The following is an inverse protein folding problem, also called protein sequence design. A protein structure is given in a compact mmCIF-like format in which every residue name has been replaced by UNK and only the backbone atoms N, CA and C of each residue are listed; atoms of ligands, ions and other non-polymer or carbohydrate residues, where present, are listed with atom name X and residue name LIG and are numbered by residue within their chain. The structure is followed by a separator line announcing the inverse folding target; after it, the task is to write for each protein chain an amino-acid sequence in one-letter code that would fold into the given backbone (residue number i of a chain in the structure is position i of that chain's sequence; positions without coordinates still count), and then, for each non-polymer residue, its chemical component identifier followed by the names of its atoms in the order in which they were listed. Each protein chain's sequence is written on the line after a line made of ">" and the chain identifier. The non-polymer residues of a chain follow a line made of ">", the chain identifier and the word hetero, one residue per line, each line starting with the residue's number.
data_IF_474927319031
#
_entry.id   IF_474927319031
#
_cell.length_a   1.000
_cell.length_b   1.000
_cell.length_c   1.000
_cell.angle_alpha   90.00
_cell.angle_beta   90.00
_cell.angle_gamma   90.00
#
_symmetry.space_group_name_H-M   'P 1'
#
loop_
_entity.id
_entity.type
_entity.pdbx_description
1 polymer ?
#
# COMPACT_ATOMS: atom_id res chain seq x y z
N UNK A 1 3.98 40.01 12.46
CA UNK A 1 3.20 39.05 12.09
C UNK A 1 4.19 37.69 12.37
N UNK A 2 3.63 37.07 12.96
CA UNK A 2 4.31 35.64 13.21
C UNK A 2 4.20 34.93 11.93
N UNK A 3 5.09 34.65 11.43
CA UNK A 3 5.55 34.05 10.33
C UNK A 3 5.14 32.65 10.97
N UNK A 4 4.24 31.66 10.48
CA UNK A 4 4.24 30.40 10.48
C UNK A 4 4.55 29.89 9.62
N UNK A 5 5.79 29.10 9.82
CA UNK A 5 6.40 28.52 8.81
C UNK A 5 5.68 26.67 8.81
N UNK A 6 4.96 26.69 7.41
CA UNK A 6 4.52 25.90 7.35
C UNK A 6 4.97 24.52 7.01
N UNK A 7 4.78 23.56 7.70
CA UNK A 7 5.40 22.11 8.25
C UNK A 7 5.67 21.43 6.74
N UNK A 8 6.66 21.10 6.64
CA UNK A 8 6.87 20.38 5.40
C UNK A 8 6.18 18.85 5.49
N UNK A 9 5.43 18.58 4.07
CA UNK A 9 4.92 17.41 3.98
C UNK A 9 5.54 16.59 3.49
N UNK A 10 6.27 15.96 4.49
CA UNK A 10 7.24 14.85 4.60
C UNK A 10 7.28 14.22 3.75
N UNK A 11 6.02 13.22 3.67
CA UNK A 11 5.73 11.91 2.90
C UNK A 11 5.42 12.35 1.49
N UNK A 12 4.88 13.43 0.79
CA UNK A 12 4.50 14.55 -0.22
C UNK A 12 6.69 14.37 -0.96
N UNK A 13 7.22 14.68 -0.11
CA UNK A 13 8.65 15.33 -0.51
C UNK A 13 9.27 13.96 -0.34
N UNK A 14 9.04 12.50 0.05
CA UNK A 14 9.40 11.05 -0.19
C UNK A 14 8.83 10.89 -1.07
N UNK A 15 7.42 11.15 -1.33
CA UNK A 15 7.24 10.38 -2.65
C UNK A 15 7.50 11.11 -4.05
N UNK A 16 7.90 12.20 -4.13
CA UNK A 16 8.73 12.94 -5.44
C UNK A 16 9.83 12.29 -5.13
N UNK A 17 10.47 12.81 -4.49
CA UNK A 17 12.10 12.55 -3.95
C UNK A 17 12.20 10.72 -4.62
N UNK A 18 11.29 9.86 -4.33
CA UNK A 18 11.22 8.96 -5.45
C UNK A 18 11.31 8.63 -6.48
N UNK A 19 10.84 9.21 -7.41
CA UNK A 19 10.75 9.48 -8.81
C UNK A 19 12.32 9.81 -9.39
N UNK A 20 12.07 8.85 -10.21
CA UNK A 20 13.29 8.24 -11.32
C UNK A 20 12.81 9.06 -12.74
N UNK A 21 14.11 10.16 -12.70
CA UNK A 21 14.08 11.02 -14.10
C UNK A 21 13.85 10.74 -15.60
N UNK A 22 12.84 10.41 -16.02
CA UNK A 22 12.73 9.94 -17.37
C UNK A 22 12.03 11.05 -18.16
N UNK A 23 13.25 11.04 -19.87
CA UNK A 23 12.49 11.90 -20.86
C UNK A 23 11.28 11.14 -21.87
N UNK A 24 10.69 11.89 -22.08
CA UNK A 24 9.44 11.57 -22.90
C UNK A 24 8.61 12.64 -24.05
N UNK A 25 8.70 12.40 -25.47
CA UNK A 25 8.19 12.90 -26.04
C UNK A 25 6.68 13.54 -26.05
N UNK A 26 5.57 12.64 -25.58
CA UNK A 26 4.85 12.69 -25.42
C UNK A 26 3.97 12.17 -23.58
N UNK A 27 3.13 12.82 -22.93
CA UNK A 27 2.73 12.49 -21.71
C UNK A 27 2.01 11.28 -21.82
N UNK A 28 1.38 11.08 -22.86
CA UNK A 28 0.40 10.19 -23.32
C UNK A 28 1.52 8.26 -23.75
N UNK A 29 2.86 8.80 -23.92
CA UNK A 29 3.45 7.54 -23.92
C UNK A 29 4.42 6.87 -22.55
N UNK A 30 3.80 7.53 -21.41
CA UNK A 30 4.24 7.20 -19.96
C UNK A 30 2.63 6.68 -19.35
N UNK A 31 2.58 5.47 -19.24
CA UNK A 31 1.73 4.81 -18.76
C UNK A 31 1.57 5.09 -17.52
N UNK A 32 -0.53 4.79 -17.11
CA UNK A 32 -0.32 5.83 -15.65
C UNK A 32 0.31 5.48 -14.35
N UNK A 33 0.90 4.09 -14.30
CA UNK A 33 1.49 3.61 -13.40
C UNK A 33 2.79 4.36 -13.31
N UNK A 34 3.15 4.26 -14.66
CA UNK A 34 4.89 4.97 -14.90
C UNK A 34 5.27 6.05 -14.25
N UNK A 35 3.96 7.11 -13.91
CA UNK A 35 4.01 8.57 -13.39
C UNK A 35 3.87 8.23 -12.05
N UNK A 36 3.62 7.23 -11.10
CA UNK A 36 4.21 6.42 -10.02
C UNK A 36 5.42 6.54 -9.77
N UNK A 37 6.22 5.88 -10.58
CA UNK A 37 7.91 5.70 -10.97
C UNK A 37 8.57 6.90 -11.42
N UNK A 38 8.34 7.34 -11.83
CA UNK A 38 8.83 8.48 -12.95
C UNK A 38 8.98 10.25 -13.26
N UNK A 39 9.62 11.09 -13.25
CA UNK A 39 9.28 12.26 -13.27
C UNK A 39 9.82 12.62 -14.59
N UNK A 40 8.16 13.38 -15.13
CA UNK A 40 8.84 13.66 -16.67
C UNK A 40 8.56 14.42 -17.17
N UNK A 41 8.49 15.07 -18.61
CA UNK A 41 7.79 16.82 -18.63
C UNK A 41 8.04 16.33 -20.09
N UNK A 42 6.71 15.97 -21.09
CA UNK A 42 6.49 16.35 -22.23
C UNK A 42 7.33 16.95 -23.39
N UNK A 43 7.45 16.66 -23.85
CA UNK A 43 8.58 17.36 -25.05
C UNK A 43 10.17 17.69 -24.22
N UNK A 44 10.55 17.64 -23.23
CA UNK A 44 11.81 17.66 -22.92
C UNK A 44 12.66 16.38 -22.97
N UNK A 45 13.37 16.90 -23.66
CA UNK A 45 14.26 15.36 -24.47
C UNK A 45 15.79 15.79 -23.62
N UNK A 46 15.90 16.95 -23.28
CA UNK A 46 17.18 16.72 -22.76
C UNK A 46 17.18 16.74 -21.05
N UNK A 47 17.99 15.66 -20.39
CA UNK A 47 18.05 15.24 -19.02
C UNK A 47 18.18 16.43 -18.40
N UNK A 48 19.73 17.13 -18.57
CA UNK A 48 19.92 18.39 -17.94
C UNK A 48 18.90 19.48 -17.38
N UNK A 49 17.75 19.48 -18.52
CA UNK A 49 16.92 20.25 -18.60
C UNK A 49 15.62 19.66 -17.80
N UNK A 50 15.26 18.76 -17.69
CA UNK A 50 14.46 17.68 -16.96
C UNK A 50 15.06 17.67 -15.68
N UNK A 51 16.29 17.19 -15.29
CA UNK A 51 16.78 17.37 -13.92
C UNK A 51 16.43 18.96 -13.52
N UNK A 52 16.87 19.86 -14.14
CA UNK A 52 16.05 21.63 -13.47
C UNK A 52 15.06 21.97 -12.91
N UNK A 53 14.02 21.25 -13.82
CA UNK A 53 12.36 21.42 -13.68
C UNK A 53 12.09 19.90 -12.16
N UNK A 54 12.62 19.25 -12.17
CA UNK A 54 12.64 18.28 -11.41
C UNK A 54 13.17 19.02 -9.63
N UNK A 55 14.48 19.64 -9.82
CA UNK A 55 14.94 20.47 -8.94
C UNK A 55 13.89 21.80 -7.93
N UNK A 56 13.84 22.03 -9.44
CA UNK A 56 12.83 23.26 -9.16
C UNK A 56 11.28 22.97 -8.26
N UNK A 57 10.51 21.85 -8.55
CA UNK A 57 9.71 21.00 -8.56
C UNK A 57 10.05 20.63 -7.14
N UNK A 58 10.89 19.59 -6.82
CA UNK A 58 11.73 19.68 -5.33
C UNK A 58 11.36 20.49 -4.17
N UNK A 59 12.42 21.74 -4.45
CA UNK A 59 11.92 22.82 -3.65
C UNK A 59 10.83 23.79 -3.50
N UNK A 60 9.69 23.73 -4.65
CA UNK A 60 8.37 24.02 -4.75
C UNK A 60 7.58 23.41 -3.56
N UNK A 61 8.12 21.73 -3.05
CA UNK A 61 7.13 21.20 -2.85
C UNK A 61 7.66 21.32 -0.91
N UNK A 62 9.00 21.35 -1.05
CA UNK A 62 10.32 21.34 -0.05
C UNK A 62 9.45 22.78 0.89
N UNK A 63 9.87 24.13 0.18
CA UNK A 63 9.67 24.92 0.75
C UNK A 63 8.40 26.42 0.74
N UNK A 64 7.45 25.28 -0.28
CA UNK A 64 5.91 25.78 -0.08
C UNK A 64 6.17 26.91 -1.28
N UNK A 65 7.39 27.07 -2.38
CA UNK A 65 7.77 28.25 -3.57
C UNK A 65 6.11 28.09 -3.66
N UNK A 66 6.06 29.68 -4.48
CA UNK A 66 4.93 30.15 -5.06
C UNK A 66 4.81 29.56 -6.95
N UNK A 67 3.74 29.24 -7.56
CA UNK A 67 3.60 29.33 -8.75
C UNK A 67 4.38 30.69 -9.34
N UNK A 68 4.23 31.93 -9.08
CA UNK A 68 5.50 32.83 -9.16
C UNK A 68 6.67 32.89 -9.38
N UNK A 69 7.15 32.87 -8.38
CA UNK A 69 8.54 31.99 -8.11
C UNK A 69 9.03 30.91 -9.12
N UNK A 70 7.92 29.79 -9.15
CA UNK A 70 8.65 28.84 -9.69
C UNK A 70 8.66 28.87 -11.39
N UNK A 71 7.90 29.72 -11.57
CA UNK A 71 7.57 30.42 -13.31
C UNK A 71 9.24 31.39 -13.31
N UNK A 72 8.94 32.32 -12.84
CA UNK A 72 10.59 33.00 -12.78
C UNK A 72 11.81 32.25 -12.66
N UNK A 73 11.93 31.75 -12.21
CA UNK A 73 13.15 31.00 -12.07
C UNK A 73 13.13 30.06 -13.31
N UNK A 74 12.27 29.34 -13.89
CA UNK A 74 12.68 28.35 -15.28
C UNK A 74 12.05 28.87 -15.90
N UNK A 75 11.34 29.92 -16.22
CA UNK A 75 11.06 30.90 -17.66
C UNK A 75 12.57 30.96 -18.16
N UNK A 76 12.98 31.97 -18.01
CA UNK A 76 13.87 32.15 -18.46
C UNK A 76 15.45 31.11 -19.12
N UNK A 77 15.72 30.52 -17.93
CA UNK A 77 16.44 29.45 -18.47
C UNK A 77 16.18 28.27 -19.60
N UNK A 78 14.94 27.90 -19.38
CA UNK A 78 13.94 26.90 -20.71
C UNK A 78 14.00 27.89 -22.12
N UNK A 79 13.60 29.45 -21.37
CA UNK A 79 13.70 30.23 -23.23
C UNK A 79 15.40 29.85 -23.56
N UNK A 80 16.39 30.21 -22.57
CA UNK A 80 17.96 30.11 -23.14
C UNK A 80 18.34 28.92 -23.55
N UNK A 81 17.35 27.55 -23.34
CA UNK A 81 17.51 26.02 -23.80
C UNK A 81 16.86 25.57 -25.11
N UNK A 82 16.27 26.60 -25.18
CA UNK A 82 15.45 26.90 -26.33
C UNK A 82 14.13 25.96 -26.58
N UNK A 83 13.53 25.17 -25.24
CA UNK A 83 12.54 24.75 -25.52
C UNK A 83 11.51 24.98 -25.55
N UNK A 84 10.93 24.03 -26.93
CA UNK A 84 9.97 24.67 -27.68
C UNK A 84 9.77 25.95 -28.61
N UNK A 85 11.09 26.44 -28.36
CA UNK A 85 11.22 28.05 -29.30
C UNK A 85 10.58 27.44 -30.85
N UNK A 86 10.35 28.34 -31.54
CA UNK A 86 9.88 28.78 -32.59
C UNK A 86 10.89 28.57 -33.51
N UNK A 87 11.39 27.97 -34.68
CA UNK A 87 12.42 27.76 -35.68
C UNK A 87 12.60 28.84 -36.33
N UNK A 88 13.71 29.15 -36.32
CA UNK A 88 14.42 30.38 -37.24
C UNK A 88 14.05 31.81 -36.45
N UNK A 89 14.05 32.84 -37.00
CA UNK A 89 13.90 34.41 -36.27
C UNK A 89 12.34 34.63 -36.21
N UNK A 90 11.40 34.64 -34.99
CA UNK A 90 10.06 34.28 -35.20
C UNK A 90 9.91 35.97 -34.81
N UNK A 91 8.77 36.41 -35.65
CA UNK A 91 8.09 37.57 -35.62
C UNK A 91 8.01 37.96 -33.89
N UNK A 92 7.84 39.21 -33.50
CA UNK A 92 7.93 39.76 -32.19
C UNK A 92 6.14 39.08 -31.70
N UNK A 93 4.94 39.07 -32.26
CA UNK A 93 4.18 38.17 -31.99
C UNK A 93 3.57 36.74 -31.51
N UNK A 94 4.80 35.79 -32.66
CA UNK A 94 4.73 34.47 -32.36
C UNK A 94 5.84 34.69 -30.97
N UNK A 95 6.89 34.90 -31.18
CA UNK A 95 7.63 35.17 -29.84
C UNK A 95 6.35 35.09 -28.55
N UNK A 96 6.14 36.58 -28.49
CA UNK A 96 4.85 36.55 -27.24
C UNK A 96 3.74 35.77 -27.47
N UNK A 97 3.27 34.78 -28.35
CA UNK A 97 2.54 33.81 -28.30
C UNK A 97 3.12 32.47 -27.36
N UNK A 98 4.94 31.87 -27.89
CA UNK A 98 5.75 31.24 -27.55
C UNK A 98 4.95 31.42 -25.92
N UNK A 99 5.68 32.36 -25.49
CA UNK A 99 6.27 33.07 -24.29
C UNK A 99 4.92 32.59 -23.45
N UNK A 100 3.48 32.77 -23.42
CA UNK A 100 2.23 32.54 -23.26
C UNK A 100 2.24 31.13 -23.36
N UNK A 101 2.33 30.32 -23.92
CA UNK A 101 2.11 28.73 -24.49
C UNK A 101 3.39 28.43 -22.66
N UNK A 102 4.58 28.65 -23.09
CA UNK A 102 5.21 28.79 -21.80
C UNK A 102 4.70 28.78 -20.57
N UNK A 103 4.43 29.80 -20.43
CA UNK A 103 3.98 30.02 -19.04
C UNK A 103 2.78 29.22 -18.32
N UNK A 104 1.96 28.93 -19.60
CA UNK A 104 0.61 27.91 -18.92
C UNK A 104 1.38 26.12 -19.14
N UNK A 105 2.17 25.75 -19.65
CA UNK A 105 2.75 24.62 -19.51
C UNK A 105 3.88 24.44 -18.47
N UNK A 106 4.31 25.75 -18.06
CA UNK A 106 4.63 25.66 -16.26
C UNK A 106 3.71 25.87 -15.36
N UNK A 107 2.54 26.20 -15.65
CA UNK A 107 1.15 25.84 -14.83
C UNK A 107 0.95 24.78 -14.19
N UNK A 108 0.95 23.87 -15.94
CA UNK A 108 0.25 22.52 -15.82
C UNK A 108 1.24 21.34 -14.98
N UNK A 109 2.75 21.78 -15.17
CA UNK A 109 3.89 20.88 -14.73
C UNK A 109 3.49 21.36 -13.12
N UNK A 110 3.50 22.31 -12.49
CA UNK A 110 3.90 23.18 -11.07
C UNK A 110 2.41 22.49 -10.11
N UNK A 111 1.32 22.77 -10.82
CA UNK A 111 0.37 22.20 -10.35
C UNK A 111 -0.03 20.52 -10.20
N UNK A 112 0.47 19.81 -11.66
CA UNK A 112 -0.25 18.33 -11.65
C UNK A 112 0.85 17.57 -10.39
N UNK A 113 2.17 18.17 -10.85
CA UNK A 113 3.58 17.26 -10.02
C UNK A 113 3.25 17.77 -8.41
N UNK A 114 2.96 19.01 -7.99
CA UNK A 114 2.63 19.33 -6.81
C UNK A 114 1.46 18.38 -6.35
N UNK A 115 0.59 18.73 -6.93
CA UNK A 115 -0.87 18.00 -6.47
C UNK A 115 -0.80 16.80 -6.42
N UNK A 116 -0.23 15.38 -7.21
CA UNK A 116 -0.13 14.42 -7.11
C UNK A 116 0.88 14.06 -5.96
N UNK A 117 2.20 14.45 -5.69
CA UNK A 117 2.77 14.63 -4.60
C UNK A 117 2.44 14.84 -3.29
N UNK A 118 1.33 15.82 -3.36
CA UNK A 118 0.43 15.50 -1.91
C UNK A 118 -1.03 14.92 -1.73
N UNK A 119 -1.34 14.53 -2.61
CA UNK A 119 -2.13 13.06 -2.85
C UNK A 119 -1.50 11.91 -2.28
N UNK A 120 -0.26 11.81 -2.57
CA UNK A 120 0.38 10.61 -2.49
C UNK A 120 0.59 10.69 -1.18
N UNK A 121 0.95 12.05 -0.49
CA UNK A 121 1.28 12.11 0.89
C UNK A 121 0.26 12.10 1.71
N UNK A 122 -1.02 12.58 0.91
CA UNK A 122 -2.11 12.11 1.93
C UNK A 122 -2.98 10.57 1.68
N UNK A 123 -2.57 10.16 1.04
CA UNK A 123 -2.49 8.61 0.98
C UNK A 123 -2.19 7.93 2.22
N UNK A 124 -0.88 8.11 2.32
CA UNK A 124 -0.02 7.54 3.22
C UNK A 124 -0.54 7.86 4.69
N UNK A 125 -0.56 9.33 4.68
CA UNK A 125 -1.07 9.79 6.27
C UNK A 125 -2.63 8.95 6.32
N UNK A 126 -3.67 8.59 5.85
CA UNK A 126 -4.78 7.97 5.59
C UNK A 126 -4.47 6.87 5.96
N UNK A 127 -3.56 6.08 5.34
CA UNK A 127 -3.00 4.72 5.88
C UNK A 127 -2.95 4.47 7.48
N UNK A 128 -2.18 5.22 7.72
CA UNK A 128 -1.47 5.64 8.97
C UNK A 128 -2.75 6.01 10.05
N UNK A 129 -3.73 6.70 9.69
CA UNK A 129 -4.91 7.36 10.93
C UNK A 129 -6.06 6.60 10.12
N UNK A 130 -6.00 5.14 9.43
CA UNK A 130 -7.53 4.70 9.12
C UNK A 130 -8.01 3.97 10.38
N UNK A 131 -7.12 3.56 11.54
CA UNK A 131 -7.97 3.00 12.60
C UNK A 131 -8.53 4.26 13.26
N UNK A 132 -8.35 5.57 13.19
CA UNK A 132 -9.29 6.37 14.02
C UNK A 132 -10.24 6.68 12.67
N UNK A 133 -9.80 6.67 11.08
CA UNK A 133 -10.86 7.29 11.02
C UNK A 133 -11.00 6.27 9.23
N UNK A 134 -11.92 5.05 9.53
CA UNK A 134 -11.84 4.04 8.86
C UNK A 134 -12.31 3.76 7.46
N UNK A 135 -13.26 5.27 7.02
CA UNK A 135 -14.01 5.84 6.01
C UNK A 135 -13.54 6.91 5.50
N UNK A 136 -13.57 7.31 3.79
CA UNK A 136 -13.24 8.47 3.19
C UNK A 136 -14.51 8.44 2.64
N UNK A 137 -14.66 10.14 2.45
CA UNK A 137 -15.83 11.20 1.58
C UNK A 137 -15.25 11.43 0.59
N UNK A 138 -15.64 11.58 -0.94
CA UNK A 138 -15.41 11.83 -1.93
C UNK A 138 -15.86 13.64 -1.83
N UNK A 139 -15.58 14.30 -2.11
CA UNK A 139 -15.80 15.96 -1.81
C UNK A 139 -15.96 16.84 -3.02
N UNK A 140 -17.13 17.36 -3.31
CA UNK A 140 -16.67 18.30 -4.55
C UNK A 140 -15.47 19.01 -4.79
N UNK A 141 -15.42 19.43 -6.16
CA UNK A 141 -14.32 20.08 -6.58
C UNK A 141 -14.69 21.48 -5.94
N UNK A 142 -13.37 22.16 -5.53
CA UNK A 142 -13.19 23.45 -5.47
C UNK A 142 -12.65 24.26 -6.92
N UNK A 143 -13.19 24.07 -8.14
CA UNK A 143 -12.96 24.21 -8.90
C UNK A 143 -14.65 25.10 -9.24
N UNK A 144 -14.42 26.16 -10.03
CA UNK A 144 -15.65 27.03 -10.57
C UNK A 144 -16.28 26.10 -11.92
N UNK A 145 -15.22 25.88 -12.66
CA UNK A 145 -15.51 25.04 -14.01
C UNK A 145 -15.97 23.44 -13.24
N UNK A 146 -16.42 22.61 -12.91
CA UNK A 146 -16.62 20.99 -11.94
C UNK A 146 -16.59 20.26 -13.63
N UNK A 147 -16.23 18.98 -13.43
CA UNK A 147 -16.17 18.01 -14.27
C UNK A 147 -16.91 17.27 -14.25
N UNK A 148 -17.99 17.11 -14.53
CA UNK A 148 -19.18 16.19 -14.87
C UNK A 148 -18.73 14.78 -14.40
N UNK A 149 -17.97 14.44 -15.26
CA UNK A 149 -17.43 12.53 -14.74
C UNK A 149 -17.06 12.77 -13.28
N UNK A 150 -16.46 13.46 -12.88
CA UNK A 150 -16.04 13.66 -11.38
C UNK A 150 -17.68 13.82 -9.95
N UNK A 151 -18.24 14.38 -10.80
CA UNK A 151 -19.22 14.55 -9.91
C UNK A 151 -20.37 13.63 -9.63
N UNK A 152 -19.95 12.27 -9.95
CA UNK A 152 -20.57 11.26 -9.95
C UNK A 152 -20.14 10.48 -8.81
N UNK A 153 -18.47 10.66 -8.42
CA UNK A 153 -18.13 10.72 -7.19
C UNK A 153 -18.26 11.05 -5.60
N UNK A 154 -19.16 12.55 -6.17
CA UNK A 154 -19.56 13.44 -4.97
C UNK A 154 -20.06 12.70 -4.06
N UNK A 155 -19.56 12.68 -2.88
CA UNK A 155 -19.98 11.81 -1.64
C UNK A 155 -20.40 10.85 -1.39
N UNK A 156 -19.51 10.14 -2.41
CA UNK A 156 -19.27 9.01 -1.94
C UNK A 156 -18.55 8.28 -0.99
N UNK A 157 -19.05 7.61 0.03
CA UNK A 157 -18.60 6.80 1.06
C UNK A 157 -18.43 5.79 1.59
N UNK A 158 -17.09 5.29 1.14
CA UNK A 158 -16.06 3.72 1.61
C UNK A 158 -15.24 3.92 2.55
N UNK A 159 -15.12 2.63 2.76
CA UNK A 159 -14.08 1.76 3.86
C UNK A 159 -12.26 2.72 2.86
N UNK A 160 -11.94 2.97 3.66
CA UNK A 160 -10.35 3.51 3.65
C UNK A 160 -9.77 3.10 1.86
N UNK A 161 -10.08 1.48 2.52
CA UNK A 161 -9.20 0.84 1.38
C UNK A 161 -10.07 -0.76 1.18
N UNK A 162 -11.45 0.48 0.28
CA UNK A 162 -11.71 0.13 -0.96
C UNK A 162 -11.18 -0.18 -2.21
N UNK A 163 -11.37 -1.10 -2.79
CA UNK A 163 -10.07 -1.00 -4.27
C UNK A 163 -10.71 0.13 -5.02
N UNK A 164 -11.78 0.66 -5.29
CA UNK A 164 -12.12 2.04 -5.48
C UNK A 164 -11.22 3.17 -5.42
N UNK A 165 -10.87 3.56 -4.57
CA UNK A 165 -9.54 4.47 -4.24
C UNK A 165 -8.57 4.27 -4.83
N UNK A 166 -8.10 3.23 -5.09
CA UNK A 166 -7.17 2.99 -6.43
C UNK A 166 -7.03 4.24 -7.69
N UNK A 167 -8.41 3.60 -7.91
CA UNK A 167 -8.95 4.47 -9.53
C UNK A 167 -9.35 5.96 -9.15
N UNK A 168 -10.13 6.30 -8.23
CA UNK A 168 -10.76 7.51 -8.02
C UNK A 168 -10.26 8.62 -7.01
N UNK A 169 -8.94 7.77 -6.48
CA UNK A 169 -8.58 8.97 -5.20
C UNK A 169 -8.19 10.05 -6.26
N UNK A 170 -8.11 11.25 -6.06
CA UNK A 170 -8.03 12.59 -6.59
C UNK A 170 -6.39 13.02 -6.21
N UNK A 171 -5.92 13.22 -7.12
CA UNK A 171 -6.43 14.27 -8.29
C UNK A 171 -6.84 13.02 -9.70
N UNK A 172 -7.63 13.53 -10.32
CA UNK A 172 -8.29 12.43 -11.18
C UNK A 172 -8.17 12.79 -12.84
N UNK A 173 -7.27 14.20 -12.64
CA UNK A 173 -7.06 14.84 -14.33
C UNK A 173 -6.16 16.24 -13.81
N UNK A 174 -5.92 16.60 -15.21
CA UNK A 174 -4.95 17.92 -15.29
C UNK A 174 -5.85 19.16 -14.44
N UNK A 175 -5.97 19.84 -13.48
CA UNK A 175 -5.76 20.97 -12.98
C UNK A 175 -7.10 20.34 -11.74
N UNK A 176 -7.37 19.25 -11.67
CA UNK A 176 -8.81 18.54 -10.40
C UNK A 176 -8.25 19.40 -9.37
N UNK A 177 -9.70 19.39 -8.41
CA UNK A 177 -9.21 20.18 -7.51
C UNK A 177 -10.36 19.51 -6.79
N UNK A 178 -10.77 18.12 -6.99
CA UNK A 178 -11.51 16.84 -5.75
C UNK A 178 -10.29 16.66 -4.67
N UNK A 179 -11.05 16.29 -3.61
CA UNK A 179 -10.20 15.56 -2.07
C UNK A 179 -11.08 14.94 -1.64
N UNK A 180 -10.10 14.06 -0.50
CA UNK A 180 -11.21 13.18 -0.10
C UNK A 180 -10.94 13.84 1.77
N UNK A 181 -12.35 13.67 2.48
CA UNK A 181 -12.41 13.52 3.67
C UNK A 181 -12.01 12.55 4.39
N UNK A 182 -11.61 12.47 5.43
CA UNK A 182 -12.00 11.32 6.46
C UNK A 182 -12.92 11.30 7.23
N UNK A 183 -13.37 10.17 7.73
CA UNK A 183 -14.66 10.39 8.65
C UNK A 183 -14.25 9.38 9.76
N UNK A 184 -14.76 9.52 11.09
CA UNK A 184 -14.74 8.32 12.08
C UNK A 184 -16.16 7.48 11.67
N UNK A 185 -16.43 6.13 11.68
CA UNK A 185 -17.06 5.20 11.98
C UNK A 185 -18.30 5.79 11.54
N UNK A 186 -19.20 6.65 13.21
CA UNK A 186 -19.95 7.12 13.53
C UNK A 186 -20.24 8.35 12.36
N UNK A 187 -19.51 9.15 11.92
CA UNK A 187 -19.75 10.10 10.98
C UNK A 187 -20.00 9.54 9.24
N UNK A 188 -19.63 8.81 9.22
CA UNK A 188 -19.99 7.73 7.82
C UNK A 188 -21.18 6.98 8.02
N UNK A 189 -21.65 6.16 9.29
CA UNK A 189 -22.97 5.81 9.63
C UNK A 189 -23.86 6.90 9.55
N UNK A 190 -23.59 8.27 10.00
CA UNK A 190 -24.79 9.51 9.70
C UNK A 190 -24.84 9.82 8.59
N UNK A 191 -23.55 10.36 7.37
CA UNK A 191 -23.91 10.63 6.38
C UNK A 191 -24.35 9.47 5.37
N UNK A 192 -24.55 7.86 6.03
CA UNK A 192 -24.90 6.91 4.88
C UNK A 192 -23.64 6.48 4.08
N UNK A 193 -23.00 5.30 4.34
CA UNK A 193 -21.89 4.32 3.99
C UNK A 193 -22.62 4.01 2.22
N UNK A 194 -22.20 4.00 1.44
CA UNK A 194 -22.90 3.85 -0.27
C UNK A 194 -22.56 2.72 -0.78
N UNK A 195 -23.32 1.78 -0.89
CA UNK A 195 -23.60 0.32 -1.53
C UNK A 195 -22.62 0.09 -3.28
N UNK A 196 -22.79 -0.86 -3.20
CA UNK A 196 -22.31 -1.28 -4.21
C UNK A 196 -22.30 -1.00 -5.56
N UNK A 197 -23.92 -0.83 -5.57
CA UNK A 197 -24.50 -0.65 -6.69
C UNK A 197 -24.42 0.65 -7.60
N UNK A 198 -23.68 1.45 -6.14
CA UNK A 198 -22.99 3.18 -7.18
C UNK A 198 -21.98 2.85 -7.72
N UNK A 199 -21.38 1.97 -7.65
CA UNK A 199 -19.86 1.65 -8.12
C UNK A 199 -20.07 1.00 -9.77
N UNK A 200 -21.06 0.53 -10.10
CA UNK A 200 -21.00 -0.05 -11.79
C UNK A 200 -20.73 0.68 -12.60
N UNK A 201 -21.18 2.02 -12.38
CA UNK A 201 -21.29 3.21 -13.94
C UNK A 201 -20.84 3.96 -13.25
N UNK A 202 -19.50 3.89 -12.71
CA UNK A 202 -18.41 5.13 -12.55
C UNK A 202 -17.65 4.76 -13.73
N UNK A 203 -17.62 6.17 -14.80
CA UNK A 203 -16.58 6.09 -15.27
C UNK A 203 -15.21 6.06 -15.03
N UNK A 204 -14.04 5.85 -15.42
CA UNK A 204 -12.83 5.98 -15.08
C UNK A 204 -12.36 7.45 -15.00
N UNK A 205 -11.06 8.22 -14.09
CA UNK A 205 -10.94 9.01 -14.22
C UNK A 205 -9.82 9.48 -15.13
N UNK A 206 -9.32 10.56 -15.80
CA UNK A 206 -8.64 10.80 -16.75
C UNK A 206 -7.85 10.65 -16.34
N UNK A 207 -6.83 10.75 -15.20
CA UNK A 207 -5.80 9.96 -14.54
C UNK A 207 -5.86 9.17 -13.84
N UNK A 208 -5.24 7.74 -14.10
CA UNK A 208 -4.88 6.39 -12.84
C UNK A 208 -3.77 6.73 -12.14
N UNK A 209 -3.62 7.74 -11.44
CA UNK A 209 -1.97 7.82 -10.61
C UNK A 209 -1.99 7.38 -9.37
N UNK A 210 -3.17 6.86 -8.82
CA UNK A 210 -3.07 6.25 -7.63
C UNK A 210 -2.54 4.60 -7.24
N UNK A 211 -1.63 4.47 -8.39
CA UNK A 211 -0.87 3.30 -7.80
C UNK A 211 0.10 3.21 -6.66
N UNK A 212 0.14 2.46 -5.26
CA UNK A 212 1.01 2.17 -4.96
C UNK A 212 2.40 2.00 -5.81
N UNK A 213 3.00 2.30 -4.91
CA UNK A 213 5.05 2.15 -5.51
C UNK A 213 5.48 1.03 -6.08
N UNK A 214 5.11 0.10 -5.05
CA UNK A 214 5.27 -1.22 -5.34
C UNK A 214 4.57 -1.50 -6.13
N UNK A 215 2.98 -1.98 -6.26
CA UNK A 215 2.50 -2.63 -7.75
C UNK A 215 2.73 -1.80 -8.55
N UNK A 216 2.86 -0.61 -8.63
CA UNK A 216 3.59 0.17 -9.93
C UNK A 216 4.76 -0.52 -10.77
N UNK A 217 5.81 -0.74 -9.74
CA UNK A 217 7.27 -1.44 -10.29
C UNK A 217 6.86 -2.20 -10.69
N UNK A 218 6.19 -3.85 -10.21
CA UNK A 218 5.59 -4.99 -10.11
C UNK A 218 5.30 -4.87 -11.93
N UNK A 219 4.38 -4.18 -12.13
CA UNK A 219 3.73 -3.73 -13.60
C UNK A 219 4.37 -3.51 -14.39
N UNK A 220 5.22 -2.63 -13.95
CA UNK A 220 6.02 -1.97 -15.08
C UNK A 220 7.19 -2.93 -15.79
N UNK A 221 7.77 -3.97 -14.35
CA UNK A 221 8.51 -5.15 -14.59
C UNK A 221 7.60 -6.28 -15.52
N UNK A 222 6.70 -6.56 -15.37
CA UNK A 222 5.68 -7.36 -16.61
C UNK A 222 5.38 -6.85 -17.61
N UNK A 223 5.24 -5.53 -17.80
CA UNK A 223 5.01 -4.68 -19.13
C UNK A 223 6.35 -4.46 -20.04
N UNK A 224 7.23 -4.23 -19.39
CA UNK A 224 8.68 -3.93 -19.89
C UNK A 224 9.73 -5.89 -20.11
N UNK A 225 9.47 -7.18 -19.26
CA UNK A 225 10.39 -7.98 -19.54
C UNK A 225 9.37 -9.37 -19.21
N UNK A 226 8.10 -8.99 -19.39
CA UNK A 226 7.09 -10.26 -19.15
C UNK A 226 6.74 -10.78 -17.72
N UNK A 227 5.81 -11.74 -17.88
CA UNK A 227 5.43 -11.83 -16.46
C UNK A 227 6.44 -13.05 -15.51
N UNK A 228 7.12 -13.81 -16.35
CA UNK A 228 8.30 -14.47 -16.00
C UNK A 228 9.02 -13.99 -15.41
N UNK A 229 9.26 -12.39 -15.83
CA UNK A 229 10.64 -11.58 -14.94
C UNK A 229 10.02 -10.91 -13.38
N UNK A 230 8.44 -10.49 -13.71
CA UNK A 230 7.49 -9.84 -13.16
C UNK A 230 7.55 -10.75 -11.43
N UNK A 231 7.38 -12.54 -11.73
CA UNK A 231 7.38 -13.36 -10.63
C UNK A 231 8.84 -13.79 -9.73
N UNK A 232 10.11 -13.54 -11.26
CA UNK A 232 11.22 -13.24 -10.79
C UNK A 232 11.23 -12.04 -9.14
N UNK A 233 10.74 -11.19 -9.77
CA UNK A 233 10.87 -9.70 -8.76
C UNK A 233 10.28 -9.98 -7.83
N UNK A 234 9.04 -10.66 -7.88
CA UNK A 234 8.06 -10.91 -6.24
C UNK A 234 8.70 -12.04 -5.78
N UNK A 235 9.04 -13.57 -6.31
CA UNK A 235 9.86 -14.33 -5.49
C UNK A 235 11.32 -13.67 -4.64
N UNK A 236 11.66 -12.40 -5.15
CA UNK A 236 13.02 -11.77 -4.56
C UNK A 236 12.39 -11.19 -3.43
N UNK A 237 11.32 -10.17 -3.60
CA UNK A 237 10.88 -9.47 -2.97
C UNK A 237 10.42 -9.81 -1.95
N UNK A 238 9.88 -11.68 -1.48
CA UNK A 238 9.40 -12.22 -0.67
C UNK A 238 10.37 -12.68 0.24
N UNK A 239 11.68 -13.37 -0.26
CA UNK A 239 12.96 -13.44 0.31
C UNK A 239 13.00 -11.97 0.82
N UNK A 240 13.20 -10.91 0.25
CA UNK A 240 14.26 -9.70 1.14
C UNK A 240 13.06 -9.86 2.50
N UNK A 241 11.84 -9.67 2.12
CA UNK A 241 11.08 -9.31 3.51
C UNK A 241 11.34 -10.52 4.14
N UNK A 242 11.36 -11.63 4.48
CA UNK A 242 11.81 -12.46 4.95
C UNK A 242 13.20 -12.52 5.76
N UNK A 243 14.02 -11.85 5.34
CA UNK A 243 15.16 -11.18 5.73
C UNK A 243 15.07 -10.47 6.46
N UNK A 244 14.58 -9.75 6.44
CA UNK A 244 14.24 -8.29 7.29
C UNK A 244 13.57 -8.75 8.63
N UNK A 245 12.94 -9.48 8.28
CA UNK A 245 11.32 -10.09 9.19
C UNK A 245 12.76 -10.70 10.27
N UNK A 246 13.43 -12.06 9.53
CA UNK A 246 14.43 -12.70 10.46
C UNK A 246 15.46 -11.47 11.73
N UNK A 247 16.29 -9.98 10.74
CA UNK A 247 17.49 -9.26 11.50
C UNK A 247 16.15 -8.24 12.17
N UNK A 248 15.22 -8.40 12.75
CA UNK A 248 14.01 -7.35 13.11
C UNK A 248 13.86 -8.32 14.52
N UNK A 249 14.32 -9.60 14.53
CA UNK A 249 13.58 -10.59 15.66
C UNK A 249 12.61 -11.56 15.25
N UNK A 250 12.37 -11.60 14.16
CA UNK A 250 10.74 -12.71 13.65
C UNK A 250 11.38 -13.94 13.57
N UNK A 251 11.23 -15.07 13.86
CA UNK A 251 11.64 -16.33 13.77
C UNK A 251 11.31 -16.68 12.52
N UNK A 252 11.83 -17.13 11.35
CA UNK A 252 11.25 -17.57 10.27
C UNK A 252 12.36 -19.12 9.65
N UNK A 253 10.78 -20.11 9.76
CA UNK A 253 11.20 -21.44 9.48
C UNK A 253 11.01 -22.11 8.41
N UNK A 254 11.09 -23.24 7.67
CA UNK A 254 10.89 -23.98 6.31
C UNK A 254 10.37 -24.94 6.79
N UNK A 255 9.55 -25.13 5.83
CA UNK A 255 8.98 -26.86 5.96
C UNK A 255 8.73 -27.38 4.47
N UNK A 256 9.43 -26.98 3.12
CA UNK A 256 9.36 -27.39 2.01
C UNK A 256 9.63 -28.87 1.60
N UNK A 257 10.80 -29.55 2.61
CA UNK A 257 10.93 -30.71 2.87
C UNK A 257 10.34 -31.78 3.49
N UNK A 258 9.34 -31.38 4.46
CA UNK A 258 8.82 -32.04 5.41
C UNK A 258 7.47 -33.05 4.87
N UNK A 259 7.67 -33.97 4.63
CA UNK A 259 6.29 -34.82 4.26
C UNK A 259 5.18 -35.48 5.75
N UNK A 260 4.24 -34.89 5.78
CA UNK A 260 3.59 -34.48 6.68
C UNK A 260 3.13 -36.55 6.98
N UNK A 261 2.88 -36.90 8.27
CA UNK A 261 2.48 -38.26 8.37
C UNK A 261 0.62 -37.64 8.28
N UNK A 262 0.33 -38.87 7.74
CA UNK A 262 -1.49 -38.90 7.30
C UNK A 262 -2.17 -39.27 8.56
N UNK A 263 -1.59 -40.18 9.22
CA UNK A 263 -2.16 -40.50 10.15
C UNK A 263 -2.03 -39.85 11.55
N UNK A 264 -1.11 -39.10 11.90
CA UNK A 264 -0.93 -38.44 12.86
C UNK A 264 -1.50 -36.78 12.75
N UNK A 265 -1.24 -36.57 11.37
CA UNK A 265 -2.10 -35.20 11.08
C UNK A 265 -3.71 -35.36 11.09
N UNK A 266 -4.20 -36.42 10.89
CA UNK A 266 -5.99 -36.38 11.07
C UNK A 266 -5.67 -36.77 12.42
N UNK A 267 -5.26 -37.65 13.25
CA UNK A 267 -5.33 -37.71 14.34
C UNK A 267 -5.59 -35.62 15.38
N UNK A 268 -4.19 -34.69 14.68
CA UNK A 268 -4.29 -33.37 14.89
C UNK A 268 -5.33 -32.49 14.46
N UNK A 269 -6.10 -33.17 13.80
CA UNK A 269 -7.04 -32.31 12.77
C UNK A 269 -8.05 -32.34 13.49
N UNK A 270 -8.66 -33.29 14.83
CA UNK A 270 -9.77 -33.25 15.20
C UNK A 270 -9.62 -32.24 16.60
N UNK A 271 -10.62 -31.03 16.36
CA UNK A 271 -10.73 -30.45 17.17
C UNK A 271 -11.62 -31.02 18.49
N UNK A 272 -11.94 -30.23 19.73
CA UNK A 272 -12.42 -31.28 20.95
C UNK A 272 -14.16 -31.06 20.94
N UNK A 273 -14.68 -30.11 19.67
CA UNK A 273 -16.20 -29.84 19.59
C UNK A 273 -16.15 -30.21 18.03
N UNK A 274 -15.47 -31.12 17.51
CA UNK A 274 -15.85 -32.66 16.78
C UNK A 274 -15.49 -31.96 14.70
N UNK A 275 -14.86 -30.93 14.88
CA UNK A 275 -14.77 -30.15 13.25
C UNK A 275 -13.35 -30.94 12.88
N UNK A 276 -13.38 -31.03 12.03
CA UNK A 276 -12.24 -31.19 11.46
C UNK A 276 -11.45 -30.43 10.48
N UNK A 277 -10.18 -29.88 11.09
CA UNK A 277 -9.25 -28.62 10.54
C UNK A 277 -7.74 -29.79 9.98
N UNK A 278 -7.96 -30.48 8.87
CA UNK A 278 -6.98 -31.09 7.91
C UNK A 278 -5.96 -30.00 7.79
N UNK A 279 -6.39 -29.07 7.32
CA UNK A 279 -4.92 -28.25 7.15
C UNK A 279 -4.22 -28.10 8.54
N UNK A 280 -4.38 -27.41 9.12
CA UNK A 280 -4.40 -27.43 10.20
C UNK A 280 -3.37 -28.83 10.97
N UNK A 281 -3.96 -29.90 10.90
CA UNK A 281 -3.48 -30.72 11.79
C UNK A 281 -2.34 -31.10 10.61
N UNK A 282 -2.16 -31.21 9.31
CA UNK A 282 -0.94 -31.55 8.45
C UNK A 282 0.10 -29.97 9.20
N UNK A 283 -0.15 -29.18 9.24
CA UNK A 283 1.33 -27.90 9.70
C UNK A 283 1.59 -28.22 10.50
N UNK A 284 0.64 -29.20 11.59
CA UNK A 284 0.87 -29.35 12.92
C UNK A 284 1.51 -30.34 13.28
N UNK A 285 1.27 -31.50 12.52
CA UNK A 285 2.59 -32.25 12.12
C UNK A 285 3.53 -32.09 11.35
N UNK A 286 3.72 -31.21 10.67
CA UNK A 286 5.05 -30.63 10.24
C UNK A 286 5.84 -30.03 10.92
N UNK A 287 5.00 -29.28 12.01
CA UNK A 287 5.64 -28.45 12.74
C UNK A 287 6.43 -29.52 14.10
N UNK A 288 5.54 -30.79 14.67
CA UNK A 288 6.12 -32.25 15.46
C UNK A 288 7.31 -32.46 14.80
N UNK A 289 7.59 -32.90 13.44
CA UNK A 289 8.48 -33.12 13.06
C UNK A 289 9.88 -32.38 12.93
N UNK A 290 9.45 -31.26 12.71
CA UNK A 290 10.47 -30.07 12.82
C UNK A 290 11.20 -29.80 14.12
N UNK A 291 10.32 -29.63 14.83
CA UNK A 291 11.01 -29.05 16.42
C UNK A 291 11.42 -30.33 17.48
N UNK A 292 10.93 -31.58 16.58
CA UNK A 292 11.04 -32.33 17.12
C UNK A 292 10.33 -32.55 18.97
N UNK A 293 8.99 -32.12 18.53
CA UNK A 293 8.18 -32.13 19.39
C UNK A 293 6.64 -32.77 19.45
N UNK A 294 5.89 -33.05 20.22
CA UNK A 294 4.81 -33.75 20.32
C UNK A 294 3.90 -32.37 21.11
N UNK A 295 2.77 -32.41 19.97
CA UNK A 295 1.36 -31.48 20.16
C UNK A 295 0.60 -32.07 20.55
N UNK A 296 -0.47 -31.67 21.19
CA UNK A 296 -2.11 -31.59 21.78
C UNK A 296 -2.79 -30.73 21.30
N UNK A 297 -4.27 -31.18 21.00
CA UNK A 297 -5.09 -30.17 20.80
C UNK A 297 -5.76 -29.71 21.91
N UNK A 298 -5.52 -27.96 22.36
CA UNK A 298 -5.95 -27.35 23.51
C UNK A 298 -7.10 -27.82 23.93
N UNK A 299 -7.21 -28.55 25.31
CA UNK A 299 -8.33 -28.53 25.92
C UNK A 299 -8.78 -27.90 27.82
N UNK A 300 -9.09 -26.81 28.14
CA UNK A 300 -9.57 -25.85 28.75
C UNK A 300 -9.74 -26.98 30.05
N UNK A 301 -10.44 -27.77 30.28
CA UNK A 301 -10.70 -28.82 30.83
C UNK A 301 -9.97 -29.91 31.15
N UNK A 302 -9.36 -30.19 30.17
CA UNK A 302 -7.74 -31.22 31.05
C UNK A 302 -6.93 -30.69 31.24
N UNK A 303 -6.56 -28.89 30.87
CA UNK A 303 -5.33 -28.53 31.34
C UNK A 303 -5.47 -27.34 31.86
N UNK A 304 -6.83 -27.51 32.98
CA UNK A 304 -6.92 -26.64 34.00
C UNK A 304 -6.53 -25.47 34.40
N UNK A 305 -6.62 -24.65 32.91
CA UNK A 305 -6.68 -23.29 32.36
C UNK A 305 -7.97 -22.66 32.45
N UNK A 306 -8.24 -21.49 33.55
CA UNK A 306 -9.71 -20.30 33.06
C UNK A 306 -9.78 -20.13 31.68
N UNK A 307 -10.71 -20.62 31.35
CA UNK A 307 -11.40 -20.11 30.08
C UNK A 307 -11.89 -18.87 30.03
N UNK A 308 -10.75 -18.39 29.28
CA UNK A 308 -10.82 -16.51 28.33
C UNK A 308 -11.65 -17.10 27.20
N UNK A 309 -12.44 -16.76 26.94
CA UNK A 309 -13.41 -16.91 25.22
C UNK A 309 -13.21 -17.47 24.15
N UNK A 310 -11.85 -17.67 24.14
CA UNK A 310 -11.20 -18.25 22.82
C UNK A 310 -9.56 -18.64 23.12
N UNK A 311 -9.79 -20.27 23.50
CA UNK A 311 -8.23 -20.77 23.55
C UNK A 311 -7.12 -21.14 22.35
N UNK A 312 -5.96 -20.93 23.02
CA UNK A 312 -4.81 -21.30 21.75
C UNK A 312 -5.75 -22.66 21.07
N UNK A 313 -4.42 -22.94 19.83
CA UNK A 313 -5.67 -24.12 19.19
C UNK A 313 -4.83 -25.48 19.42
N UNK A 314 -2.99 -25.62 20.06
CA UNK A 314 -2.63 -26.28 20.58
C UNK A 314 -1.43 -26.13 21.32
N UNK A 315 -1.09 -27.31 22.21
CA UNK A 315 -0.16 -27.22 23.25
C UNK A 315 1.05 -28.21 22.84
N UNK A 316 2.50 -27.60 23.43
CA UNK A 316 3.27 -28.44 23.22
C UNK A 316 3.62 -28.82 24.72
N UNK A 317 2.90 -30.59 24.41
CA UNK A 317 3.83 -31.83 25.75
C UNK A 317 5.00 -31.36 26.31
N UNK A 318 5.34 -31.47 27.32
CA UNK A 318 6.71 -31.92 28.25
C UNK A 318 6.24 -32.26 28.92
N UNK A 319 7.15 -33.03 30.14
CA UNK A 319 7.35 -33.18 31.04
C UNK A 319 6.64 -31.96 32.47
N UNK A 320 6.45 -31.18 32.38
CA UNK A 320 6.27 -30.01 32.96
C UNK A 320 4.32 -30.29 33.38
N UNK A 321 3.90 -29.67 34.07
CA UNK A 321 2.44 -29.44 34.59
C UNK A 321 1.78 -29.15 33.46
N UNK A 322 0.36 -29.38 32.98
CA UNK A 322 -0.16 -28.53 31.59
C UNK A 322 -0.40 -27.14 31.66
N UNK A 323 -0.40 -26.47 32.83
CA UNK A 323 -0.65 -25.60 32.97
C UNK A 323 0.66 -24.72 32.73
N UNK A 324 1.82 -24.80 32.40
CA UNK A 324 2.87 -24.89 31.68
C UNK A 324 3.31 -24.68 30.21
N UNK A 325 2.68 -25.60 29.93
CA UNK A 325 3.03 -25.88 28.24
C UNK A 325 2.84 -24.77 27.44
N UNK A 326 3.52 -25.07 26.58
CA UNK A 326 3.73 -23.69 25.53
C UNK A 326 2.38 -24.15 24.38
N UNK A 327 1.61 -22.85 24.39
CA UNK A 327 0.51 -22.77 23.50
C UNK A 327 1.09 -22.06 21.84
N UNK A 328 0.33 -22.86 21.40
CA UNK A 328 -0.02 -22.39 19.62
C UNK A 328 -1.10 -22.13 19.04
N UNK A 329 -0.93 -21.27 18.13
CA UNK A 329 -2.04 -21.47 17.53
C UNK A 329 -1.64 -20.82 15.84
N UNK A 330 -2.08 -21.76 15.02
CA UNK A 330 -1.97 -21.69 13.43
C UNK A 330 -2.65 -20.93 13.25
N UNK A 331 -2.09 -19.97 12.51
CA UNK A 331 -2.48 -18.57 10.97
C UNK A 331 -2.60 -19.30 10.10
N UNK A 332 -3.51 -18.46 9.36
CA UNK A 332 -3.52 -18.86 7.18
C UNK A 332 -3.02 -20.19 6.75
N UNK A 333 -3.83 -21.03 7.56
CA UNK A 333 -3.09 -22.69 7.12
C UNK A 333 -4.45 -23.16 6.00
N UNK A 334 -5.52 -22.26 5.66
CA UNK A 334 -5.97 -22.66 4.10
C UNK A 334 -5.64 -21.01 3.23
N UNK A 335 -6.36 -21.77 2.18
CA UNK A 335 -6.64 -20.50 0.83
C UNK A 335 -7.79 -20.38 1.33
N UNK A 336 -7.95 -18.60 1.27
CA UNK A 336 -9.47 -17.92 1.56
C UNK A 336 -9.37 -17.21 0.81
N UNK A 337 -10.51 -17.21 -0.29
CA UNK A 337 -10.28 -15.37 -0.84
C UNK A 337 -10.17 -14.47 -0.06
N UNK A 338 -8.87 -14.13 -0.61
CA UNK A 338 -8.32 -12.57 0.00
C UNK A 338 -9.22 -11.48 -0.30
N UNK A 339 -10.38 -11.44 -0.19
CA UNK A 339 -11.33 -10.19 -0.24
C UNK A 339 -10.62 -8.69 -0.52
N UNK A 340 -10.62 -7.99 -1.28
CA UNK A 340 -9.85 -7.22 -1.67
C UNK A 340 -10.14 -5.45 -0.92
N UNK A 341 -10.97 -5.91 0.25
CA UNK A 341 -11.32 -4.61 0.98
C UNK A 341 -11.01 -4.62 2.26
N UNK A 342 -10.99 -3.13 2.52
CA UNK A 342 -10.33 -2.87 3.91
C UNK A 342 -10.53 -3.69 5.40
N UNK A 343 -11.99 -3.03 5.14
CA UNK A 343 -12.59 -3.82 6.43
C UNK A 343 -12.25 -5.43 6.61
N UNK A 344 -11.68 -5.98 5.84
CA UNK A 344 -11.09 -7.68 5.78
C UNK A 344 -9.90 -6.56 6.26
N UNK A 345 -9.11 -6.11 6.05
CA UNK A 345 -7.57 -6.23 6.63
C UNK A 345 -7.28 -5.48 7.77
N UNK A 346 -8.00 -4.76 8.46
CA UNK A 346 -8.40 -4.28 9.94
C UNK A 346 -8.80 -4.82 11.02
N UNK A 347 -9.93 -6.30 10.50
CA UNK A 347 -10.32 -7.14 11.17
C UNK A 347 -9.25 -8.50 11.05
N UNK A 348 -8.29 -8.32 10.38
CA UNK A 348 -7.24 -9.35 10.17
C UNK A 348 -5.78 -8.94 10.77
N UNK A 349 -5.67 -7.55 11.04
CA UNK A 349 -4.80 -6.81 12.15
C UNK A 349 -5.09 -7.11 13.10
N UNK A 350 -6.45 -6.93 13.48
CA UNK A 350 -6.60 -7.03 15.03
C UNK A 350 -7.10 -8.75 15.60
N UNK A 351 -7.23 -9.35 14.61
CA UNK A 351 -7.08 -11.28 14.57
C UNK A 351 -6.11 -11.80 14.86
N UNK A 352 -5.06 -10.82 14.07
CA UNK A 352 -3.54 -11.07 14.30
C UNK A 352 -3.16 -10.83 15.48
N UNK A 353 -3.48 -9.43 16.48
CA UNK A 353 -3.69 -9.83 17.28
C UNK A 353 -3.91 -10.35 18.91
N UNK A 354 -5.43 -10.44 18.37
CA UNK A 354 -6.06 -11.15 19.19
C UNK A 354 -5.27 -12.42 19.34
N UNK A 355 -4.57 -13.30 18.53
CA UNK A 355 -4.17 -14.49 18.39
C UNK A 355 -2.78 -14.79 19.18
N UNK A 356 -1.62 -12.72 19.10
CA UNK A 356 -0.75 -13.03 19.65
C UNK A 356 -0.81 -12.73 21.08
N UNK A 357 -2.06 -12.52 21.62
CA UNK A 357 -2.27 -12.18 23.09
C UNK A 357 -2.77 -13.47 24.01
N UNK A 358 -3.52 -14.53 23.14
CA UNK A 358 -4.00 -15.65 23.74
C UNK A 358 -3.22 -16.89 23.65
N UNK A 359 -2.08 -16.67 22.56
CA UNK A 359 -1.31 -17.92 22.61
C UNK A 359 0.69 -17.04 22.62
N UNK A 360 1.28 -18.36 22.92
CA UNK A 360 2.57 -18.23 23.40
C UNK A 360 3.69 -18.04 21.68
N UNK A 361 2.95 -18.78 20.45
CA UNK A 361 3.57 -19.21 19.42
C UNK A 361 2.83 -18.85 18.43
N UNK A 362 2.96 -18.20 17.44
CA UNK A 362 1.91 -17.79 16.20
C UNK A 362 2.47 -18.25 15.39
N UNK A 363 2.34 -19.49 14.50
CA UNK A 363 3.25 -19.99 13.00
C UNK A 363 2.28 -19.34 11.99
N UNK A 364 3.01 -18.89 11.12
CA UNK A 364 1.98 -18.28 10.18
C UNK A 364 2.17 -18.45 9.08
N UNK A 365 1.81 -18.88 7.94
CA UNK A 365 1.58 -19.99 6.72
C UNK A 365 0.94 -19.14 5.71
N UNK A 366 1.98 -18.21 5.15
CA UNK A 366 1.65 -17.30 4.35
C UNK A 366 1.80 -17.96 3.07
N UNK A 367 1.80 -19.39 2.25
CA UNK A 367 2.11 -19.87 1.59
C UNK A 367 1.06 -20.00 0.10
N UNK A 368 0.01 -19.72 0.52
CA UNK A 368 -1.33 -19.21 0.01
C UNK A 368 -1.67 -18.03 0.03
N UNK A 369 -1.04 -17.19 -0.37
CA UNK A 369 -0.99 -15.93 -0.30
C UNK A 369 -0.38 -15.27 -1.37
N UNK A 370 -0.77 -13.97 -2.30
CA UNK A 370 0.42 -13.58 -3.17
C UNK A 370 1.09 -12.77 -2.76
N UNK A 371 2.17 -12.11 -3.64
CA UNK A 371 3.15 -11.43 -2.64
C UNK A 371 3.02 -10.43 -2.00
N UNK A 372 1.85 -9.41 -2.78
CA UNK A 372 1.42 -7.88 -2.51
C UNK A 372 0.91 -8.30 -0.87
N UNK A 373 -0.05 -9.44 -0.61
CA UNK A 373 -1.03 -9.47 0.52
C UNK A 373 0.42 -10.26 1.56
N UNK A 374 1.65 -11.24 1.19
CA UNK A 374 2.60 -11.37 2.33
C UNK A 374 3.51 -10.33 2.69
N UNK A 375 3.83 -9.60 1.93
CA UNK A 375 4.91 -7.81 2.33
C UNK A 375 3.74 -7.66 2.96
N UNK A 376 2.51 -6.90 2.85
CA UNK A 376 1.14 -6.70 4.08
C UNK A 376 1.42 -7.07 5.22
N UNK A 377 1.30 -8.24 5.23
CA UNK A 377 1.14 -9.28 6.72
C UNK A 377 2.79 -9.01 7.31
N UNK A 378 3.86 -9.13 6.05
CA UNK A 378 5.30 -9.22 6.85
C UNK A 378 5.86 -7.25 7.30
N UNK A 379 4.91 -6.96 7.21
CA UNK A 379 5.39 -5.13 7.63
C UNK A 379 4.12 -4.98 8.43
N UNK A 380 2.95 -5.30 8.55
CA UNK A 380 2.80 -5.23 9.99
C UNK A 380 3.11 -5.85 10.86
N UNK A 381 3.39 -7.31 10.74
CA UNK A 381 4.17 -7.98 11.94
C UNK A 381 5.70 -7.13 12.22
N UNK A 382 6.10 -6.56 11.01
CA UNK A 382 7.21 -5.57 11.70
C UNK A 382 7.37 -4.79 12.01
N UNK A 383 6.31 -3.96 12.00
CA UNK A 383 5.35 -2.75 13.00
C UNK A 383 4.92 -3.39 13.99
N UNK A 384 4.76 -4.28 14.54
CA UNK A 384 4.36 -4.57 15.65
C UNK A 384 5.68 -4.69 17.32
N UNK A 385 5.43 -4.34 18.12
CA UNK A 385 5.89 -4.70 19.57
C UNK A 385 7.24 -5.79 19.57
N UNK A 386 8.48 -5.34 19.65
CA UNK A 386 8.88 -6.22 19.94
C UNK A 386 8.59 -7.56 20.99
N UNK A 387 8.20 -7.74 21.77
CA UNK A 387 7.31 -8.69 22.36
C UNK A 387 6.64 -9.67 21.33
N UNK A 388 5.52 -9.16 20.72
CA UNK A 388 4.53 -9.58 20.24
C UNK A 388 5.60 -10.51 18.79
N UNK A 389 6.40 -9.57 18.12
CA UNK A 389 6.96 -10.37 17.13
C UNK A 389 8.41 -12.15 17.19
N UNK A 390 8.44 -11.54 18.80
CA UNK A 390 9.28 -12.84 19.48
C UNK A 390 7.98 -13.92 19.37
N UNK A 391 7.13 -13.76 19.82
CA UNK A 391 5.96 -14.98 19.30
C UNK A 391 5.69 -15.58 18.08
N UNK A 392 6.07 -14.68 16.75
CA UNK A 392 5.89 -14.95 15.79
C UNK A 392 6.83 -16.21 15.00
N UNK A 393 6.52 -16.90 14.13
CA UNK A 393 6.82 -18.05 13.27
C UNK A 393 6.39 -17.55 12.15
N UNK A 394 7.37 -16.94 10.84
CA UNK A 394 7.04 -17.29 9.59
C UNK A 394 6.99 -18.85 8.90
N UNK A 395 6.53 -19.60 8.82
CA UNK A 395 6.68 -20.74 8.04
C UNK A 395 6.96 -20.08 6.03
N UNK A 396 8.30 -20.28 5.82
CA UNK A 396 7.99 -19.88 4.49
C UNK A 396 8.03 -21.80 3.67
N UNK A 397 7.75 -21.98 2.58
CA UNK A 397 7.77 -22.87 2.29
C UNK A 397 7.40 -22.97 0.57
#
# INVERSE_FOLDING_TARGET
>A
MTQYDRLPNREAIAHFNGKVILTAQDYAQVKAYEHALAFTVAKIADKDMLKEVHQAMKEAIQNGTTFYDFQKRLKPYLLAKGWLAPVGEPADEELKAYQKQLGQRLKTIYHTNKQTAYAAGQWQRIQRTKEFFPYLQYMPSLSVNQRDGHKRYYHLVRPVDDPIWASIMPPNGFGCKCWVKQLTKTDAQKIGISDDDKLHDLPKPDFDHNHDRLTALLKLAEDKHGMAFGEKIRKHLDEMMLGVARDKGVIVVGFQHILPNTQNALTLSKDPHGNNRLSEGVLADKWEQYHNVKLERYDAIKHKVLVIDDPADYAVISGLSPKLWKTLDFMFTLERSFNKSGKAWEKRKARIVQHLEKADIIPMYLKYMNTETRVKIISFVLSLPQEYRKKIVLIKD
#
